data_IF_229438613227
#
_entry.id   IF_229438613227
#
_cell.length_a   1.000
_cell.length_b   1.000
_cell.length_c   1.000
_cell.angle_alpha   90.00
_cell.angle_beta   90.00
_cell.angle_gamma   90.00
#
_symmetry.space_group_name_H-M   'P 1'
#
loop_
_entity.id
_entity.type
_entity.pdbx_description
1 polymer ?
#
# COMPACT_ATOMS: atom_id res chain seq x y z
N UNK A 1 -10.35 -1.42 -42.90
CA UNK A 1 -9.29 -0.42 -41.71
C UNK A 1 -10.63 -0.06 -40.81
N UNK A 2 -9.97 -0.30 -39.39
CA UNK A 2 -10.54 -0.27 -37.86
C UNK A 2 -9.09 0.16 -37.22
N UNK A 3 -9.15 1.76 -37.10
CA UNK A 3 -7.79 2.53 -36.44
C UNK A 3 -8.07 1.36 -34.99
N UNK A 4 -6.97 1.31 -34.41
CA UNK A 4 -6.69 0.89 -33.25
C UNK A 4 -6.06 1.81 -32.52
N UNK A 5 -7.22 2.62 -31.45
CA UNK A 5 -7.22 3.80 -30.72
C UNK A 5 -5.45 3.16 -29.59
N UNK A 6 -4.86 4.26 -29.34
CA UNK A 6 -4.07 4.24 -28.03
C UNK A 6 -4.02 3.72 -26.96
N UNK A 7 -3.45 2.48 -26.84
CA UNK A 7 -3.61 1.18 -25.74
C UNK A 7 -3.40 2.23 -24.15
N UNK A 8 -3.55 2.64 -23.01
CA UNK A 8 -2.76 3.23 -22.58
C UNK A 8 -1.53 2.48 -21.72
N UNK A 9 -0.60 2.28 -22.19
CA UNK A 9 0.44 1.84 -21.24
C UNK A 9 0.64 2.37 -20.27
N UNK A 10 0.46 1.34 -18.66
CA UNK A 10 0.72 1.48 -17.67
C UNK A 10 1.93 1.18 -17.47
N UNK A 11 2.67 2.78 -17.08
CA UNK A 11 3.91 2.72 -16.18
C UNK A 11 4.31 1.85 -15.08
N UNK A 12 3.83 0.81 -14.98
CA UNK A 12 3.96 -0.46 -13.74
C UNK A 12 5.22 -1.11 -13.50
N UNK A 13 6.17 -0.86 -14.34
CA UNK A 13 7.42 -1.32 -14.35
C UNK A 13 8.49 -0.37 -13.77
N UNK A 14 8.43 0.75 -13.90
CA UNK A 14 9.08 2.30 -13.00
C UNK A 14 8.90 2.40 -11.46
N UNK A 15 7.52 1.58 -11.12
CA UNK A 15 6.92 2.06 -9.49
C UNK A 15 7.52 1.37 -8.83
N UNK A 16 7.85 -0.15 -9.28
CA UNK A 16 8.07 -1.50 -8.91
C UNK A 16 9.72 -0.91 -7.94
N UNK A 17 10.48 -0.57 -8.85
CA UNK A 17 11.77 0.00 -8.84
C UNK A 17 12.06 0.46 -7.27
N UNK A 18 11.18 1.36 -6.74
CA UNK A 18 11.54 2.21 -5.80
C UNK A 18 10.78 1.74 -4.38
N UNK A 19 10.59 0.62 -4.68
CA UNK A 19 10.11 -0.33 -3.33
C UNK A 19 10.77 -1.17 -3.01
N UNK A 20 10.59 -0.88 -1.17
CA UNK A 20 11.60 -1.40 -0.58
C UNK A 20 10.41 -2.96 -0.29
N UNK A 21 11.44 -3.81 0.41
CA UNK A 21 10.62 -4.89 0.98
C UNK A 21 10.41 -4.70 2.46
N UNK A 22 9.09 -5.01 2.94
CA UNK A 22 8.61 -4.98 4.08
C UNK A 22 7.55 -6.15 4.87
N UNK A 23 7.43 -5.92 6.18
CA UNK A 23 6.00 -7.05 6.44
C UNK A 23 5.64 -6.81 7.37
N UNK A 24 3.99 -6.46 7.12
CA UNK A 24 3.33 -5.80 8.08
C UNK A 24 1.50 -6.36 8.01
N UNK A 25 0.66 -6.48 9.02
CA UNK A 25 -0.67 -6.68 9.26
C UNK A 25 -1.34 -5.71 9.62
N UNK A 26 -1.84 -4.67 8.64
CA UNK A 26 -2.73 -3.72 9.25
C UNK A 26 -4.50 -3.22 8.90
N UNK A 27 -4.75 -2.72 9.36
CA UNK A 27 -6.19 -2.43 9.39
C UNK A 27 -6.65 -0.79 9.30
N UNK A 28 -7.31 -0.49 8.45
CA UNK A 28 -7.75 0.53 8.19
C UNK A 28 -8.84 0.97 7.06
N UNK A 29 -9.59 2.28 7.12
CA UNK A 29 -10.50 2.75 6.44
C UNK A 29 -9.67 3.17 5.40
N UNK A 30 -10.12 2.82 4.14
CA UNK A 30 -9.69 3.05 2.87
C UNK A 30 -10.60 3.97 1.89
N UNK A 31 -10.21 5.12 1.69
CA UNK A 31 -11.40 5.55 0.65
C UNK A 31 -10.93 5.52 -0.80
N UNK A 32 -11.68 4.78 -1.96
CA UNK A 32 -11.56 4.53 -3.04
C UNK A 32 -11.54 5.66 -4.30
N UNK A 33 -11.39 5.50 -5.64
CA UNK A 33 -11.54 6.83 -6.45
C UNK A 33 -12.75 7.36 -6.80
N UNK A 34 -13.60 6.55 -6.45
CA UNK A 34 -15.39 6.51 -6.26
C UNK A 34 -15.60 7.74 -4.98
N UNK A 35 -14.84 7.27 -4.03
CA UNK A 35 -15.28 8.09 -2.55
C UNK A 35 -15.48 7.29 -1.70
N UNK A 36 -15.61 6.29 -1.87
CA UNK A 36 -16.21 5.11 -1.42
C UNK A 36 -15.28 4.72 -0.14
N UNK A 37 -15.95 4.31 0.94
CA UNK A 37 -14.61 4.04 2.11
C UNK A 37 -14.97 2.75 3.03
N UNK A 38 -14.02 2.16 2.50
CA UNK A 38 -13.85 0.49 3.30
C UNK A 38 -13.24 -0.09 4.18
N UNK A 39 -13.29 -0.56 5.20
CA UNK A 39 -12.22 -1.41 6.15
C UNK A 39 -11.62 -1.83 5.49
N UNK A 40 -10.70 -1.87 5.38
CA UNK A 40 -9.51 -2.93 4.76
C UNK A 40 -8.64 -3.51 5.38
N UNK A 41 -7.97 -4.90 5.60
CA UNK A 41 -7.09 -5.68 5.92
C UNK A 41 -6.16 -5.86 5.43
N UNK A 42 -4.67 -5.48 4.89
CA UNK A 42 -4.00 -5.96 4.23
C UNK A 42 -2.75 -6.46 4.86
N UNK A 43 -2.08 -7.83 4.43
CA UNK A 43 -0.54 -7.91 4.85
C UNK A 43 0.01 -7.12 3.41
N UNK A 44 1.02 -6.45 3.97
CA UNK A 44 1.86 -5.50 3.28
C UNK A 44 2.96 -5.98 3.16
N UNK A 45 3.70 -5.93 2.16
CA UNK A 45 4.96 -6.88 1.61
C UNK A 45 5.68 -5.64 1.14
N UNK A 46 5.30 -4.84 0.05
CA UNK A 46 6.44 -3.50 -0.35
C UNK A 46 5.72 -2.68 0.04
N UNK A 47 6.68 -1.54 0.54
CA UNK A 47 6.59 -0.10 0.38
C UNK A 47 7.07 0.94 -0.27
N UNK A 48 6.78 1.77 -1.06
CA UNK A 48 7.17 2.73 -1.27
C UNK A 48 6.73 4.41 -0.93
N UNK A 49 7.47 5.65 -1.33
CA UNK A 49 7.51 6.65 -0.95
C UNK A 49 5.69 7.21 -1.07
N UNK A 50 4.56 6.94 -1.88
CA UNK A 50 3.53 7.36 -1.90
C UNK A 50 2.41 5.76 -1.92
N UNK A 51 3.03 5.04 -1.92
CA UNK A 51 2.20 3.78 -2.63
C UNK A 51 2.84 2.09 -1.52
N UNK A 52 2.00 1.39 -1.28
CA UNK A 52 2.33 0.15 -0.98
C UNK A 52 1.55 -1.04 -1.52
N UNK A 53 2.36 -2.20 -1.53
CA UNK A 53 1.95 -3.20 -2.03
C UNK A 53 1.73 -4.45 -1.24
N UNK A 54 0.46 -4.85 -0.79
CA UNK A 54 -0.07 -6.09 -0.08
C UNK A 54 -1.23 -6.55 -0.83
N UNK A 55 -1.17 -8.07 0.19
CA UNK A 55 -2.17 -8.60 0.19
C UNK A 55 -3.57 -8.22 0.91
N UNK A 56 -5.01 -7.67 0.09
CA UNK A 56 -6.18 -7.39 0.95
C UNK A 56 -6.66 -8.43 1.05
N UNK A 57 -7.13 -8.69 2.45
CA UNK A 57 -7.67 -9.41 2.85
C UNK A 57 -9.17 -9.71 2.38
N UNK A 58 -9.89 -8.45 1.97
CA UNK A 58 -11.44 -8.45 1.81
C UNK A 58 -11.56 -8.78 0.04
N UNK A 59 -10.52 -8.58 -0.67
CA UNK A 59 -10.57 -8.46 -1.93
C UNK A 59 -9.77 -9.92 -2.38
N UNK A 60 -9.36 -10.72 -1.53
CA UNK A 60 -8.11 -12.11 -1.78
C UNK A 60 -7.36 -12.01 -2.86
N UNK A 61 -6.76 -10.59 -2.78
CA UNK A 61 -6.01 -10.61 -4.16
C UNK A 61 -4.89 -9.18 -3.67
N UNK A 62 -3.88 -9.30 -4.45
CA UNK A 62 -2.40 -8.68 -4.13
C UNK A 62 -3.34 -6.68 -4.42
N UNK A 63 -3.08 -5.92 -3.76
CA UNK A 63 -3.16 -4.39 -4.63
C UNK A 63 -2.17 -3.51 -4.09
N UNK A 64 -1.92 -2.56 -4.87
CA UNK A 64 -1.02 -1.37 -4.62
C UNK A 64 -2.03 -0.48 -4.33
N UNK A 65 -1.68 0.42 -2.67
CA UNK A 65 -3.00 1.39 -2.47
C UNK A 65 -1.80 2.73 -1.64
N UNK A 66 -2.67 3.80 -1.78
CA UNK A 66 -2.02 4.76 -1.92
C UNK A 66 -2.09 5.21 -0.48
N UNK A 67 -1.05 5.43 0.38
CA UNK A 67 -1.05 6.42 1.59
C UNK A 67 -2.22 7.71 1.55
N UNK A 68 -2.14 8.03 0.57
CA UNK A 68 -3.17 9.47 0.58
C UNK A 68 -4.93 9.00 0.59
N UNK A 69 -5.08 7.45 -0.23
CA UNK A 69 -6.35 7.38 0.28
C UNK A 69 -6.98 6.47 1.79
N UNK A 70 -5.88 6.29 2.53
CA UNK A 70 -5.99 5.75 4.43
C UNK A 70 -7.14 7.60 4.24
N UNK A 71 -7.54 7.11 5.28
CA UNK A 71 -8.60 7.87 5.97
C UNK A 71 -8.72 8.00 7.84
N UNK A 72 -7.77 8.93 7.91
CA UNK A 72 -8.22 8.48 10.08
C UNK A 72 -6.53 7.86 10.35
N UNK A 73 -6.91 6.84 11.29
CA UNK A 73 -5.82 5.90 11.66
C UNK A 73 -5.76 4.61 10.91
N UNK A 74 -4.41 3.92 10.88
CA UNK A 74 -3.93 2.24 10.96
C UNK A 74 -3.72 2.14 12.10
N UNK A 75 -4.76 0.52 12.56
CA UNK A 75 -4.13 -0.52 13.41
C UNK A 75 -3.38 -1.51 12.91
N UNK A 76 -2.45 -1.71 13.97
CA UNK A 76 -1.23 -2.48 13.74
C UNK A 76 -1.69 -3.99 14.37
N UNK A 77 -1.85 -5.08 13.33
CA UNK A 77 -2.78 -5.73 14.23
C UNK A 77 -1.97 -6.67 14.92
N UNK A 78 -0.33 -7.21 14.85
CA UNK A 78 0.48 -7.22 15.76
C UNK A 78 1.00 -7.13 17.06
N UNK A 79 1.03 -5.96 17.32
CA UNK A 79 1.03 -5.07 18.73
C UNK A 79 -0.58 -4.69 18.85
N UNK A 80 -1.50 -4.50 18.26
CA UNK A 80 -2.65 -3.58 18.49
C UNK A 80 -2.67 -2.20 18.63
N UNK A 81 -1.19 -1.83 17.73
CA UNK A 81 -0.95 -0.06 18.04
C UNK A 81 -1.89 0.39 16.83
N UNK A 82 -2.30 1.90 17.54
CA UNK A 82 -2.65 2.91 16.56
C UNK A 82 -2.21 3.98 16.12
N UNK A 83 -1.84 3.59 15.13
CA UNK A 83 -0.78 4.87 14.64
C UNK A 83 -1.55 5.59 13.61
N UNK A 84 -1.20 7.15 13.59
CA UNK A 84 -1.37 7.63 12.02
C UNK A 84 -1.20 7.24 11.27
N UNK A 85 -1.29 8.02 9.70
CA UNK A 85 -1.16 7.92 8.98
C UNK A 85 0.65 7.64 8.56
N UNK A 86 0.76 8.95 8.87
CA UNK A 86 2.20 9.34 8.65
C UNK A 86 3.34 8.66 9.57
N UNK A 87 2.63 8.30 11.00
CA UNK A 87 3.46 7.50 11.72
C UNK A 87 4.16 6.37 11.32
N UNK A 88 2.95 5.87 10.84
CA UNK A 88 3.13 4.03 10.24
C UNK A 88 4.25 4.34 8.99
N UNK A 89 3.34 5.02 8.37
CA UNK A 89 4.46 4.88 7.19
C UNK A 89 6.00 5.24 7.34
N UNK A 90 6.33 6.03 8.16
CA UNK A 90 8.08 6.25 8.84
C UNK A 90 8.25 5.30 9.11
N UNK A 91 7.34 4.52 9.88
CA UNK A 91 7.76 3.38 10.43
C UNK A 91 8.30 2.14 9.42
N UNK A 92 7.34 1.77 8.82
CA UNK A 92 7.24 1.14 7.96
C UNK A 92 8.40 1.11 6.66
N UNK A 93 9.06 2.22 6.36
CA UNK A 93 9.65 2.87 5.58
C UNK A 93 11.05 2.45 5.95
N UNK A 94 11.28 2.61 7.62
CA UNK A 94 12.49 2.49 8.11
C UNK A 94 12.54 1.06 8.75
N UNK A 95 11.62 0.46 9.01
CA UNK A 95 12.14 -1.20 9.02
C UNK A 95 12.32 -1.43 7.74
N UNK A 96 12.48 -1.15 6.72
CA UNK A 96 13.00 -1.95 5.36
C UNK A 96 14.22 -1.58 5.07
N UNK A 97 14.75 -0.02 5.94
CA UNK A 97 16.53 0.17 5.71
C UNK A 97 17.26 -1.06 6.70
N UNK A 98 16.48 -1.50 7.66
CA UNK A 98 17.17 -2.60 8.42
C UNK A 98 17.46 -3.94 7.57
N UNK A 99 17.00 -4.14 6.66
CA UNK A 99 16.94 -5.72 5.49
C UNK A 99 18.10 -5.08 4.87
N UNK A 100 18.55 -4.01 4.63
CA UNK A 100 19.43 -3.64 3.57
C UNK A 100 21.22 -4.21 3.84
N UNK A 101 21.57 -4.28 5.29
CA UNK A 101 22.57 -4.49 5.68
C UNK A 101 22.76 -5.50 6.41
N UNK A 102 22.23 -6.39 5.61
CA UNK A 102 23.31 -7.98 6.13
C UNK A 102 23.29 -8.79 4.49
#
# INVERSE_FOLDING_TARGET
>A
MVSGGPQAKWQGASLRAKMVPVADDVSFVYRDLKGDKTERRVKVHHAGADHFEGYCLLRAENRTLLYAGIVGKVTRMSTGELLSKSAWRRDLLAGADRWRTQ
#
